data_IF_519286524799
#
_entry.id   IF_519286524799
#
_cell.length_a   1.000
_cell.length_b   1.000
_cell.length_c   1.000
_cell.angle_alpha   90.00
_cell.angle_beta   90.00
_cell.angle_gamma   90.00
#
_symmetry.space_group_name_H-M   'P 1'
#
loop_
_entity.id
_entity.type
_entity.pdbx_description
1 polymer ?
#
# COMPACT_ATOMS: atom_id res chain seq x y z
N UNK A 1 -18.88 -1.59 -11.29
CA UNK A 1 -18.13 -2.78 -10.64
C UNK A 1 -16.94 -1.66 -10.11
N UNK A 2 -16.24 -1.87 -8.86
CA UNK A 2 -15.28 -0.85 -8.00
C UNK A 2 -13.85 -0.68 -9.27
N UNK A 3 -13.63 0.36 -9.43
CA UNK A 3 -12.46 0.67 -9.88
C UNK A 3 -11.10 -0.28 -9.30
N UNK A 4 -9.86 -1.25 -9.68
CA UNK A 4 -8.89 -1.69 -9.36
C UNK A 4 -7.81 -0.73 -9.50
N UNK A 5 -6.57 -0.86 -8.82
CA UNK A 5 -5.07 -0.41 -8.92
C UNK A 5 -4.40 -1.45 -8.82
N UNK A 6 -3.34 -1.70 -9.27
CA UNK A 6 -2.40 -2.03 -8.88
C UNK A 6 -1.45 -1.48 -7.46
N UNK A 7 -0.96 -2.35 -6.69
CA UNK A 7 -0.11 -2.08 -5.24
C UNK A 7 0.40 -2.77 -5.00
N UNK A 8 2.03 -2.44 -3.76
CA UNK A 8 2.45 -3.06 -3.62
C UNK A 8 1.43 -3.77 -1.69
N UNK A 9 1.48 -5.13 -2.07
CA UNK A 9 1.06 -5.85 -0.73
C UNK A 9 1.48 -6.51 0.25
N UNK A 10 1.32 -6.20 1.69
CA UNK A 10 1.75 -7.07 2.31
C UNK A 10 0.68 -8.27 3.26
N UNK A 11 0.60 -9.27 2.87
CA UNK A 11 -0.07 -9.67 3.80
C UNK A 11 0.30 -10.99 4.66
N UNK A 12 1.78 -10.69 5.19
CA UNK A 12 1.92 -11.54 6.33
C UNK A 12 2.70 -10.84 6.62
N UNK A 13 3.82 -10.96 8.13
CA UNK A 13 4.58 -10.27 8.77
C UNK A 13 6.05 -10.53 8.18
N UNK A 14 7.17 -9.54 7.96
CA UNK A 14 8.50 -10.45 7.44
C UNK A 14 9.03 -8.77 7.26
N UNK A 15 10.47 -9.41 6.72
CA UNK A 15 11.56 -8.63 6.02
C UNK A 15 10.78 -8.44 4.62
N UNK A 16 11.52 -7.55 4.11
CA UNK A 16 11.38 -6.75 2.66
C UNK A 16 10.94 -8.03 1.51
N UNK A 17 11.32 -9.48 1.66
CA UNK A 17 10.78 -10.73 0.78
C UNK A 17 9.51 -10.73 0.79
N UNK A 18 8.40 -9.98 1.79
CA UNK A 18 7.03 -10.52 2.13
C UNK A 18 6.23 -9.74 0.88
N UNK A 19 7.33 -8.40 0.69
CA UNK A 19 5.90 -7.50 -0.51
C UNK A 19 5.91 -8.41 -1.41
N UNK A 20 4.27 -8.05 -2.26
CA UNK A 20 4.07 -8.77 -3.28
C UNK A 20 3.77 -7.56 -4.19
N UNK A 21 3.44 -7.62 -5.63
CA UNK A 21 2.90 -7.06 -6.41
C UNK A 21 1.47 -7.49 -7.01
N UNK A 22 0.37 -7.03 -6.44
CA UNK A 22 -1.01 -7.69 -6.40
C UNK A 22 -2.06 -6.45 -7.02
N UNK A 23 -3.21 -6.59 -6.99
CA UNK A 23 -4.31 -5.76 -7.38
C UNK A 23 -4.99 -5.21 -6.08
N UNK A 24 -5.65 -4.54 -5.88
CA UNK A 24 -6.29 -3.83 -4.48
C UNK A 24 -7.42 -2.77 -5.21
N UNK A 25 -8.90 -2.70 -4.70
CA UNK A 25 -9.82 -1.83 -4.73
C UNK A 25 -9.67 -0.55 -4.55
N UNK A 26 -10.13 0.62 -5.76
CA UNK A 26 -9.62 1.77 -5.16
C UNK A 26 -10.75 2.18 -4.11
N UNK A 27 -10.31 3.57 -3.02
CA UNK A 27 -11.30 3.81 -2.27
C UNK A 27 -12.51 4.88 -2.97
N UNK A 28 -13.65 4.65 -2.04
CA UNK A 28 -14.86 6.08 -2.68
C UNK A 28 -14.06 6.86 -1.96
N UNK A 29 -13.52 8.23 -3.11
CA UNK A 29 -13.33 9.80 -2.49
C UNK A 29 -14.65 10.30 -1.21
N UNK A 30 -13.73 10.99 -0.34
CA UNK A 30 -14.25 11.60 0.90
C UNK A 30 -14.69 13.23 0.39
N UNK A 31 -15.27 13.83 0.67
CA UNK A 31 -15.18 15.63 0.11
C UNK A 31 -13.74 15.95 0.39
N UNK A 32 -13.10 15.64 1.58
CA UNK A 32 -11.67 16.27 2.00
C UNK A 32 -10.53 15.53 1.16
N UNK A 33 -10.87 14.60 0.53
CA UNK A 33 -9.76 13.27 -0.44
C UNK A 33 -9.21 14.09 -1.33
N UNK A 34 -8.32 13.55 -2.07
CA UNK A 34 -7.69 13.53 -3.52
C UNK A 34 -7.52 12.32 -3.87
N UNK A 35 -7.55 11.81 -4.94
CA UNK A 35 -7.28 10.47 -5.85
C UNK A 35 -6.23 11.18 -6.41
N UNK A 36 -4.41 10.37 -6.49
CA UNK A 36 -3.52 10.44 -6.96
C UNK A 36 -2.79 9.35 -7.55
N UNK A 37 -2.90 9.73 -8.93
CA UNK A 37 -1.95 8.54 -10.17
C UNK A 37 -0.61 8.68 -9.41
N UNK A 38 -0.05 7.72 -8.76
CA UNK A 38 1.52 7.43 -8.57
C UNK A 38 2.19 7.01 -9.53
N UNK A 39 3.37 8.06 -9.81
CA UNK A 39 3.91 7.40 -10.85
C UNK A 39 5.59 7.11 -10.38
N UNK A 40 5.50 7.47 -8.74
CA UNK A 40 7.24 6.83 -8.65
C UNK A 40 6.32 7.21 -7.05
N UNK A 41 7.29 6.07 -5.58
CA UNK A 41 7.34 6.47 -4.14
C UNK A 41 8.23 5.69 -3.91
N UNK A 42 8.22 6.40 -2.90
CA UNK A 42 10.01 6.63 -2.07
C UNK A 42 9.94 5.56 -1.30
N UNK A 43 11.05 4.53 -0.72
CA UNK A 43 10.70 3.37 0.15
C UNK A 43 11.36 4.10 1.70
N UNK A 44 10.78 4.46 2.32
CA UNK A 44 11.09 4.37 4.36
C UNK A 44 11.79 3.43 4.79
N UNK A 45 12.60 3.87 6.21
CA UNK A 45 12.74 2.97 7.02
C UNK A 45 11.19 2.17 7.71
N UNK A 46 10.35 2.88 7.78
CA UNK A 46 9.26 2.17 8.35
C UNK A 46 8.30 1.20 7.85
N UNK A 47 8.69 0.93 6.28
CA UNK A 47 8.03 0.34 5.42
C UNK A 47 8.31 -1.16 5.96
N UNK A 48 8.93 -1.34 6.55
CA UNK A 48 10.05 -2.52 7.64
C UNK A 48 9.63 -2.73 7.91
N UNK A 49 8.13 -2.14 9.16
CA UNK A 49 8.10 -2.52 10.20
C UNK A 49 5.87 -2.65 9.78
N UNK A 50 5.51 -3.77 9.55
CA UNK A 50 4.48 -3.73 9.51
C UNK A 50 3.26 -3.29 10.42
N UNK A 51 2.33 -2.87 10.53
CA UNK A 51 1.36 -2.63 11.20
C UNK A 51 1.19 -3.36 12.57
N UNK A 52 1.90 -4.09 12.81
CA UNK A 52 2.47 -4.48 14.48
C UNK A 52 3.59 -3.46 14.99
N UNK A 53 3.96 -2.71 14.64
CA UNK A 53 5.34 -1.49 15.21
C UNK A 53 6.77 -2.54 15.61
N UNK A 54 7.14 -1.61 15.70
CA UNK A 54 8.89 -2.25 15.67
C UNK A 54 8.63 -2.15 17.08
N UNK A 55 10.23 -2.89 18.07
CA UNK A 55 10.90 -4.21 18.76
C UNK A 55 9.59 -4.50 19.66
#
# INVERSE_FOLDING_TARGET
MKQTMKAALLTTFGGPDVVSIGETALRDMQPDEATVRIEAAGVNPLDKYGPAGGP
#
